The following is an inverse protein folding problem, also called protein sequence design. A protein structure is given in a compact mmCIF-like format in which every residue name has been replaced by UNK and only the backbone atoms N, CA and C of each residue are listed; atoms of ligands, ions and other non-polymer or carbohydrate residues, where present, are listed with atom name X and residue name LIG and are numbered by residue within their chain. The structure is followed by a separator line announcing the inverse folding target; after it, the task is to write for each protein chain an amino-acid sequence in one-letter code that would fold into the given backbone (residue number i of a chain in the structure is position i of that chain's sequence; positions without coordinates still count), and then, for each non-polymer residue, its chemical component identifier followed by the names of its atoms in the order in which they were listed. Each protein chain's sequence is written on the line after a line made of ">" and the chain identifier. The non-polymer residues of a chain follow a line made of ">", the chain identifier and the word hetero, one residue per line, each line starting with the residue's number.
data_IF_823139995052
#
_entry.id   IF_823139995052
#
_cell.length_a   1.000
_cell.length_b   1.000
_cell.length_c   1.000
_cell.angle_alpha   90.00
_cell.angle_beta   90.00
_cell.angle_gamma   90.00
#
_symmetry.space_group_name_H-M   'P 1'
#
loop_
_entity.id
_entity.type
_entity.pdbx_description
1 polymer ?
#
# COMPACT_ATOMS: atom_id res chain seq x y z
N UNK A 1 2.17 15.18 4.64
CA UNK A 1 1.37 16.23 4.01
C UNK A 1 1.32 17.23 4.97
N UNK A 2 0.53 17.26 6.09
CA UNK A 2 1.03 18.57 7.03
C UNK A 2 2.44 18.90 7.18
N UNK A 3 3.27 19.02 7.38
CA UNK A 3 4.66 19.24 7.15
C UNK A 3 4.82 19.84 5.71
N UNK A 4 4.79 18.64 4.87
CA UNK A 4 5.04 19.07 3.43
C UNK A 4 4.43 20.76 3.53
N UNK A 5 2.68 20.80 3.40
CA UNK A 5 2.38 21.70 3.41
C UNK A 5 2.82 23.30 3.78
N UNK A 6 3.75 23.11 5.36
CA UNK A 6 4.15 24.24 5.88
C UNK A 6 5.17 24.77 6.12
N UNK A 7 5.84 23.78 4.75
CA UNK A 7 7.09 23.37 4.29
C UNK A 7 6.85 24.50 3.10
N UNK A 8 5.66 24.30 2.67
CA UNK A 8 5.60 24.95 1.07
C UNK A 8 4.60 25.93 1.42
N UNK A 9 4.05 26.70 2.56
CA UNK A 9 3.27 27.24 2.65
C UNK A 9 1.85 27.73 2.12
N UNK A 10 1.28 26.51 1.77
CA UNK A 10 0.28 25.38 1.48
C UNK A 10 -0.78 25.76 2.85
N UNK A 11 -1.16 26.74 3.22
CA UNK A 11 -1.82 27.09 4.32
C UNK A 11 -3.88 26.82 3.98
N UNK A 12 -4.25 27.29 2.78
CA UNK A 12 -5.51 26.56 2.22
C UNK A 12 -5.27 25.58 1.53
N UNK A 13 -6.53 24.29 1.72
CA UNK A 13 -6.04 22.53 1.19
C UNK A 13 -7.16 22.91 -0.02
N UNK A 14 -6.75 23.37 -1.39
CA UNK A 14 -7.36 23.48 -2.76
C UNK A 14 -7.07 22.21 -3.63
N UNK A 15 -7.51 21.88 -4.48
CA UNK A 15 -7.09 21.32 -5.52
C UNK A 15 -5.83 20.71 -6.00
N UNK A 16 -5.49 22.07 -6.23
CA UNK A 16 -4.31 22.77 -6.86
C UNK A 16 -3.05 22.19 -6.03
N UNK A 17 -3.50 22.21 -4.89
CA UNK A 17 -2.51 21.91 -3.31
C UNK A 17 -2.01 20.69 -3.40
N UNK A 18 -3.06 19.53 -3.74
CA UNK A 18 -3.07 17.88 -3.30
C UNK A 18 -2.46 17.91 -5.08
N UNK A 19 -2.46 18.45 -5.99
CA UNK A 19 -2.07 17.72 -7.41
C UNK A 19 -1.25 18.21 -7.23
N UNK A 20 -0.42 19.19 -6.54
CA UNK A 20 1.28 19.58 -6.74
C UNK A 20 2.10 18.38 -5.75
N UNK A 21 1.16 18.16 -4.38
CA UNK A 21 1.65 17.19 -3.72
C UNK A 21 1.91 15.87 -4.44
N UNK A 22 0.81 15.57 -4.62
CA UNK A 22 0.77 14.19 -5.89
C UNK A 22 1.82 14.06 -6.55
N UNK A 23 1.85 15.21 -7.23
CA UNK A 23 3.15 14.92 -8.52
C UNK A 23 4.50 14.94 -7.86
N UNK A 24 5.12 15.15 -6.49
CA UNK A 24 5.98 15.03 -5.87
C UNK A 24 6.43 13.87 -5.46
N UNK A 25 5.08 13.29 -4.76
CA UNK A 25 4.83 11.71 -4.67
C UNK A 25 4.74 11.17 -5.05
N UNK A 26 4.88 10.94 -6.64
CA UNK A 26 5.15 10.38 -7.18
C UNK A 26 6.42 9.85 -8.24
N UNK A 27 7.26 10.79 -7.76
CA UNK A 27 8.78 10.98 -8.13
C UNK A 27 9.50 10.12 -7.38
N UNK A 28 8.64 9.65 -5.97
CA UNK A 28 9.21 9.01 -4.57
C UNK A 28 8.72 7.47 -4.24
N UNK A 29 7.09 7.90 -4.69
CA UNK A 29 6.57 6.33 -4.34
C UNK A 29 5.76 5.49 -5.61
N UNK A 30 5.60 4.35 -5.43
CA UNK A 30 4.88 3.45 -6.16
C UNK A 30 3.55 3.53 -6.43
N UNK A 31 2.40 3.39 -7.62
CA UNK A 31 1.54 3.82 -7.85
C UNK A 31 -0.04 3.56 -6.98
N UNK A 32 0.42 2.39 -6.14
CA UNK A 32 -0.93 1.77 -5.24
C UNK A 32 -0.24 2.79 -4.12
N UNK A 33 0.73 3.19 -3.60
CA UNK A 33 1.28 3.66 -2.59
C UNK A 33 0.31 4.99 -2.51
N UNK A 34 0.44 5.46 -3.89
CA UNK A 34 -0.33 6.90 -4.19
C UNK A 34 -1.22 6.77 -3.68
N UNK A 35 -1.95 5.66 -4.49
CA UNK A 35 -4.32 5.71 -3.87
C UNK A 35 -4.49 5.20 -2.12
N UNK A 36 -3.29 4.48 -1.71
CA UNK A 36 -3.74 4.69 -0.41
C UNK A 36 -3.36 5.74 0.01
N UNK A 37 -2.45 6.80 -0.38
CA UNK A 37 -1.99 8.13 0.35
C UNK A 37 -3.48 8.82 -0.22
N UNK A 38 -3.52 8.92 -1.40
CA UNK A 38 -5.41 9.83 -1.20
C UNK A 38 -6.08 9.07 -0.74
N UNK A 39 -6.31 8.02 -0.48
CA UNK A 39 -7.58 7.73 0.38
C UNK A 39 -7.41 7.52 1.95
N UNK A 40 -5.69 7.88 2.44
CA UNK A 40 -5.40 8.17 3.84
C UNK A 40 -5.49 9.69 4.26
N UNK A 41 -5.56 10.43 3.20
CA UNK A 41 -5.85 11.66 3.30
C UNK A 41 -6.86 12.35 2.83
N UNK A 42 -7.86 12.05 2.09
CA UNK A 42 -8.80 12.12 1.96
C UNK A 42 -9.82 11.71 3.53
N UNK A 43 -9.93 10.88 3.80
CA UNK A 43 -10.35 10.45 5.49
C UNK A 43 -9.75 11.10 6.75
N UNK A 44 -8.66 11.81 6.47
CA UNK A 44 -7.42 12.72 7.50
C UNK A 44 -8.61 14.30 7.39
N UNK A 45 -8.13 14.59 6.41
CA UNK A 45 -8.99 16.10 5.86
C UNK A 45 -10.80 16.16 6.31
N UNK A 46 -11.96 14.75 6.23
CA UNK A 46 -12.87 14.86 6.24
C UNK A 46 -13.00 14.82 7.26
N UNK A 47 -11.93 13.98 8.55
CA UNK A 47 -12.66 13.72 10.17
C UNK A 47 -12.26 14.85 10.37
N UNK A 48 -10.43 15.58 10.22
CA UNK A 48 -9.40 16.99 11.18
C UNK A 48 -9.86 18.04 10.53
N UNK A 49 -10.28 17.94 9.30
CA UNK A 49 -10.75 19.52 8.79
C UNK A 49 -11.82 19.69 7.98
N UNK A 50 -12.80 18.79 8.32
CA UNK A 50 -14.20 18.79 7.56
C UNK A 50 -14.03 19.49 5.84
N UNK A 51 -12.63 19.02 5.35
CA UNK A 51 -12.80 18.90 4.23
C UNK A 51 -12.66 18.13 3.08
N UNK A 52 -13.64 17.70 2.50
CA UNK A 52 -14.59 16.92 1.22
C UNK A 52 -13.50 17.15 0.30
N UNK A 53 -12.61 16.29 -0.30
CA UNK A 53 -12.14 16.02 -1.54
C UNK A 53 -12.62 15.29 -2.49
N UNK A 54 -13.72 14.74 -1.87
CA UNK A 54 -14.51 14.06 -2.99
C UNK A 54 -15.03 14.86 -4.06
N UNK A 55 -15.10 15.89 -4.29
CA UNK A 55 -15.63 17.11 -5.40
C UNK A 55 -14.19 16.97 -6.03
N UNK A 56 -13.36 17.26 -5.73
CA UNK A 56 -11.81 17.30 -6.44
C UNK A 56 -11.77 16.28 -7.73
N UNK A 57 -12.67 16.39 -8.86
CA UNK A 57 -12.70 15.45 -10.10
C UNK A 57 -11.01 15.60 -10.80
N UNK A 58 -10.51 16.59 -10.70
CA UNK A 58 -9.07 16.56 -11.35
C UNK A 58 -8.05 16.04 -10.63
N UNK A 59 -7.92 16.13 -9.56
CA UNK A 59 -7.02 15.04 -8.33
C UNK A 59 -7.58 13.57 -8.39
N UNK A 60 -8.77 13.44 -8.83
CA UNK A 60 -9.15 11.90 -8.69
C UNK A 60 -8.65 11.38 -10.17
N UNK A 61 -8.92 11.77 -11.08
CA UNK A 61 -8.49 11.73 -12.60
C UNK A 61 -7.23 11.74 -12.76
N UNK A 62 -6.74 12.61 -12.05
CA UNK A 62 -5.08 12.71 -11.45
C UNK A 62 -4.39 11.60 -10.76
N UNK A 63 -4.74 11.11 -9.61
CA UNK A 63 -4.22 9.59 -9.14
C UNK A 63 -4.61 8.62 -10.23
N UNK A 64 -5.98 8.30 -10.61
CA UNK A 64 -6.03 7.54 -11.58
C UNK A 64 -5.19 7.43 -12.69
N UNK A 65 -4.85 7.86 -13.19
CA UNK A 65 -3.55 8.40 -14.71
C UNK A 65 -2.36 7.65 -13.83
N UNK A 66 -2.07 7.57 -12.77
CA UNK A 66 -0.72 7.77 -11.62
C UNK A 66 -0.14 6.10 -11.92
N UNK A 67 -1.83 5.69 -11.58
CA UNK A 67 -2.26 4.39 -11.50
C UNK A 67 -2.02 2.84 -12.77
N UNK A 68 -2.22 3.93 -14.32
CA UNK A 68 -2.12 3.66 -15.29
C UNK A 68 -0.75 2.50 -15.75
N UNK A 69 -1.00 1.57 -16.19
CA UNK A 69 0.35 0.67 -16.53
C UNK A 69 0.89 0.11 -15.20
N UNK A 70 0.14 0.27 -14.13
CA UNK A 70 0.76 -0.37 -13.02
C UNK A 70 0.73 -1.94 -12.86
N UNK A 71 1.43 -2.66 -12.81
CA UNK A 71 1.27 -4.20 -12.65
C UNK A 71 1.77 -5.06 -11.02
N UNK A 72 0.57 -4.81 -10.63
CA UNK A 72 1.09 -5.93 -9.39
C UNK A 72 1.97 -6.90 -9.35
N UNK A 73 3.18 -6.09 -8.30
CA UNK A 73 4.19 -7.30 -8.08
C UNK A 73 3.28 -8.31 -7.06
N UNK A 74 3.01 -9.63 -7.76
CA UNK A 74 2.75 -10.87 -7.04
C UNK A 74 3.53 -11.26 -6.29
N UNK A 75 2.97 -11.63 -4.30
CA UNK A 75 4.54 -12.63 -4.64
C UNK A 75 4.64 -14.05 -4.97
N UNK A 76 5.29 -15.16 -4.85
CA UNK A 76 5.53 -16.42 -5.17
C UNK A 76 4.66 -16.75 -4.86
N UNK A 77 3.59 -17.62 -5.45
CA UNK A 77 2.87 -19.05 -5.02
C UNK A 77 3.38 -19.86 -4.77
N UNK A 78 3.35 -20.54 -3.30
CA UNK A 78 4.25 -21.37 -2.51
C UNK A 78 3.79 -22.71 -2.79
N UNK A 79 4.48 -23.10 -3.29
CA UNK A 79 4.05 -24.94 -3.36
C UNK A 79 4.76 -25.78 -2.76
N UNK A 80 3.81 -26.99 -2.97
CA UNK A 80 4.15 -27.73 -2.06
C UNK A 80 5.43 -28.60 -1.55
N UNK A 81 6.25 -28.57 -2.94
CA UNK A 81 7.82 -28.92 -3.13
C UNK A 81 8.38 -27.70 -2.08
N UNK A 82 8.01 -26.18 -2.06
CA UNK A 82 8.54 -25.43 -1.58
C UNK A 82 7.99 -25.46 -0.21
N UNK A 83 7.21 -26.44 0.40
CA UNK A 83 6.76 -26.83 1.65
C UNK A 83 7.78 -27.34 2.51
N UNK A 84 7.80 -29.15 1.64
CA UNK A 84 8.49 -29.76 1.60
C UNK A 84 9.97 -29.60 2.53
N UNK A 85 10.38 -29.06 1.02
CA UNK A 85 12.22 -28.38 1.11
C UNK A 85 12.08 -27.70 2.62
N UNK A 86 11.31 -26.63 2.84
CA UNK A 86 11.14 -26.21 4.26
C UNK A 86 11.78 -27.19 5.38
N UNK A 87 10.44 -28.15 5.35
CA UNK A 87 10.07 -29.09 6.58
C UNK A 87 11.43 -29.63 6.59
N UNK A 88 11.96 -30.12 5.43
CA UNK A 88 13.17 -30.22 5.62
C UNK A 88 14.71 -30.71 5.98
N UNK A 89 14.61 -28.92 5.35
CA UNK A 89 15.72 -28.57 5.54
C UNK A 89 15.81 -27.36 6.33
N UNK A 90 15.01 -26.52 7.08
CA UNK A 90 15.00 -25.41 7.69
C UNK A 90 15.43 -25.81 9.48
N UNK A 91 16.07 -25.08 10.10
CA UNK A 91 16.86 -25.73 10.77
C UNK A 91 15.48 -25.73 12.40
N UNK A 92 15.57 -26.97 12.85
CA UNK A 92 14.69 -26.78 14.11
C UNK A 92 14.58 -26.14 15.30
N UNK A 93 15.53 -25.85 15.24
CA UNK A 93 15.62 -24.64 16.98
C UNK A 93 14.90 -23.49 16.71
N UNK A 94 15.25 -22.93 15.35
CA UNK A 94 14.92 -22.04 14.61
C UNK A 94 12.77 -22.18 14.58
N UNK A 95 12.79 -23.05 13.92
CA UNK A 95 11.29 -23.40 13.11
C UNK A 95 10.45 -24.32 13.29
N UNK A 96 10.81 -24.89 14.45
CA UNK A 96 10.07 -26.29 14.79
C UNK A 96 8.76 -26.05 15.01
N UNK A 97 8.01 -25.01 15.19
CA UNK A 97 6.56 -24.89 15.91
C UNK A 97 5.58 -24.61 14.61
N UNK A 98 6.33 -23.71 12.93
CA UNK A 98 6.21 -23.82 11.89
C UNK A 98 6.43 -24.93 10.85
N UNK A 99 7.10 -25.44 11.43
CA UNK A 99 7.43 -27.14 10.26
C UNK A 99 5.96 -27.81 10.86
N UNK A 100 5.55 -28.13 12.37
CA UNK A 100 4.78 -28.70 12.64
C UNK A 100 3.45 -28.62 12.30
N UNK A 101 2.97 -27.11 12.50
CA UNK A 101 1.79 -26.08 11.87
C UNK A 101 1.75 -27.09 10.40
N UNK A 102 2.83 -26.14 9.73
CA UNK A 102 2.77 -26.52 7.62
C UNK A 102 2.67 -28.17 8.17
N UNK A 103 3.23 -29.03 8.84
CA UNK A 103 2.62 -30.30 8.34
C UNK A 103 1.47 -30.56 8.78
N UNK A 104 0.96 -30.48 9.81
CA UNK A 104 -0.29 -31.00 10.19
C UNK A 104 -1.73 -30.49 9.20
N UNK A 105 -1.13 -29.24 8.38
CA UNK A 105 -2.15 -28.74 7.84
C UNK A 105 -2.29 -29.49 6.12
N UNK A 106 -0.93 -30.25 5.73
CA UNK A 106 -0.97 -30.67 4.77
C UNK A 106 -1.55 -31.77 4.92
N UNK A 107 -1.66 -32.74 6.11
CA UNK A 107 -2.82 -33.76 6.47
C UNK A 107 -4.04 -33.63 6.71
N UNK A 108 -4.12 -32.01 7.09
CA UNK A 108 -5.93 -32.04 7.51
C UNK A 108 -6.81 -31.84 5.64
N UNK A 109 -6.06 -31.59 4.89
CA UNK A 109 -6.55 -31.28 3.57
C UNK A 109 -6.89 -32.10 3.00
N UNK A 110 -6.45 -33.72 3.20
CA UNK A 110 -6.49 -34.83 2.86
C UNK A 110 -7.95 -35.56 3.24
#
# INVERSE_FOLDING_TARGET
>A
FQEWCAQNNAFNISENVLITYFEMLRKKKSSPSLWSTYSMIKSCLNIKKDVGISKYAKLEAFVKRLSEGYVPKKSRMIENNDINQFIERADDKTYLAIKVSSFIDQFSLQ
#
